data_IF_196395668567
#
_entry.id   IF_196395668567
#
_cell.length_a   1.000
_cell.length_b   1.000
_cell.length_c   1.000
_cell.angle_alpha   90.00
_cell.angle_beta   90.00
_cell.angle_gamma   90.00
#
_symmetry.space_group_name_H-M   'P 1'
#
loop_
_entity.id
_entity.type
_entity.pdbx_description
1 polymer ?
#
# COMPACT_ATOMS: atom_id res chain seq x y z
N UNK A 1 6.87 7.15 -15.35
CA UNK A 1 5.41 7.29 -14.69
C UNK A 1 6.17 6.43 -13.58
N UNK A 2 5.33 6.46 -12.58
CA UNK A 2 5.31 5.73 -11.32
C UNK A 2 4.68 4.29 -11.36
N UNK A 3 5.83 3.34 -10.78
CA UNK A 3 5.22 1.83 -10.95
C UNK A 3 5.53 1.16 -9.74
N UNK A 4 3.97 0.53 -9.20
CA UNK A 4 4.49 -0.09 -8.05
C UNK A 4 5.65 -0.91 -7.85
N UNK A 5 6.18 -1.53 -8.99
CA UNK A 5 6.87 -2.40 -8.37
C UNK A 5 8.21 -1.48 -8.26
N UNK A 6 8.33 -0.57 -8.83
CA UNK A 6 9.76 0.63 -9.03
C UNK A 6 9.47 1.18 -7.31
N UNK A 7 9.02 1.95 -7.05
CA UNK A 7 8.00 1.94 -5.84
C UNK A 7 9.01 1.23 -5.12
N UNK A 8 8.36 0.04 -4.64
CA UNK A 8 8.49 -1.09 -3.69
C UNK A 8 10.10 -1.30 -3.77
N UNK A 9 11.06 -1.41 -4.90
CA UNK A 9 12.43 -1.29 -5.30
C UNK A 9 13.46 -0.31 -4.30
N UNK A 10 12.41 0.58 -4.92
CA UNK A 10 13.61 2.05 -4.21
C UNK A 10 13.59 1.91 -2.92
N UNK A 11 12.65 1.72 -2.81
CA UNK A 11 12.52 1.40 -1.02
C UNK A 11 12.94 0.20 -0.23
N UNK A 12 13.40 -0.28 -0.97
CA UNK A 12 14.05 -1.56 -0.73
C UNK A 12 13.20 -2.60 0.15
N UNK A 13 11.73 -2.65 -0.74
CA UNK A 13 11.26 -3.48 0.40
C UNK A 13 10.22 -4.66 -0.61
N UNK A 14 10.74 -5.70 -0.41
CA UNK A 14 10.10 -7.12 -0.68
C UNK A 14 8.44 -6.99 -1.61
N UNK A 15 8.46 -7.43 -3.05
CA UNK A 15 7.18 -7.27 -3.32
C UNK A 15 6.07 -8.69 -3.24
N UNK A 16 5.17 -7.91 -3.19
CA UNK A 16 4.19 -8.96 -2.13
C UNK A 16 2.80 -8.52 -3.32
N UNK A 17 1.76 -9.26 -2.99
CA UNK A 17 0.76 -8.86 -3.79
C UNK A 17 -0.43 -7.98 -3.14
N UNK A 18 0.06 -7.99 -1.78
CA UNK A 18 -0.80 -6.97 -0.78
C UNK A 18 -0.31 -5.45 -0.80
N UNK A 19 1.33 -5.46 -0.98
CA UNK A 19 1.91 -4.52 -1.36
C UNK A 19 1.92 -3.83 -2.23
N UNK A 20 1.73 -4.54 -3.82
CA UNK A 20 1.02 -4.03 -4.85
C UNK A 20 -0.25 -3.03 -4.91
N UNK A 21 -1.00 -4.09 -4.54
CA UNK A 21 -2.32 -3.45 -4.40
C UNK A 21 -2.75 -2.55 -3.74
N UNK A 22 -1.66 -2.28 -2.53
CA UNK A 22 -2.42 -0.99 -2.20
C UNK A 22 -1.63 0.31 -2.66
N UNK A 23 -0.09 -0.15 -3.20
CA UNK A 23 0.35 0.80 -3.76
C UNK A 23 -0.71 1.80 -4.74
N UNK A 24 -1.32 0.67 -5.85
CA UNK A 24 -1.77 0.62 -6.99
C UNK A 24 -3.11 1.66 -6.67
N UNK A 25 -3.88 1.29 -5.37
CA UNK A 25 -4.75 2.17 -4.79
C UNK A 25 -4.62 3.56 -4.73
N UNK A 26 -2.85 4.10 -4.08
CA UNK A 26 -2.77 5.26 -3.80
C UNK A 26 -2.50 5.92 -5.18
N UNK A 27 -1.93 5.25 -6.13
CA UNK A 27 -1.67 5.92 -7.48
C UNK A 27 -3.13 6.07 -8.22
N UNK A 28 -3.93 4.94 -8.21
CA UNK A 28 -5.22 5.10 -9.02
C UNK A 28 -6.42 5.83 -8.53
N UNK A 29 -6.22 6.56 -7.26
CA UNK A 29 -6.84 7.28 -6.70
C UNK A 29 -6.70 9.27 -6.46
N UNK A 30 -5.18 8.93 -6.38
CA UNK A 30 -4.22 10.27 -6.96
C UNK A 30 -4.84 10.90 -5.31
N UNK A 31 -5.39 10.56 -4.67
CA UNK A 31 -5.73 10.87 -3.12
C UNK A 31 -5.44 10.27 -1.84
N UNK A 32 -5.24 10.73 -0.47
CA UNK A 32 -4.46 10.02 0.44
C UNK A 32 -5.86 9.30 0.61
N UNK A 33 -5.28 7.92 1.12
CA UNK A 33 -6.60 6.90 1.59
C UNK A 33 -6.61 6.39 2.91
N UNK A 34 -7.09 6.31 3.89
CA UNK A 34 -7.29 6.05 4.94
C UNK A 34 -7.07 4.31 5.43
N UNK A 35 -7.19 4.20 5.83
CA UNK A 35 -6.57 2.82 6.61
C UNK A 35 -8.11 1.27 6.06
N UNK A 36 -8.92 2.76 6.40
CA UNK A 36 -10.78 2.29 6.64
C UNK A 36 -10.94 2.19 5.05
N UNK A 37 -10.40 2.67 3.97
CA UNK A 37 -10.72 2.98 2.81
C UNK A 37 -10.19 1.38 2.04
N UNK A 38 -8.96 1.84 2.68
CA UNK A 38 -8.09 0.46 2.14
C UNK A 38 -8.89 -1.08 2.41
N UNK A 39 -9.18 -1.22 3.86
CA UNK A 39 -10.09 -1.97 4.29
C UNK A 39 -11.12 -2.61 3.51
N UNK A 40 -11.86 -1.46 3.23
CA UNK A 40 -13.57 -1.70 2.38
C UNK A 40 -12.62 -2.19 1.29
N UNK A 41 -11.74 -1.40 0.60
CA UNK A 41 -11.28 -2.00 -1.19
C UNK A 41 -10.70 -3.35 -0.99
N UNK A 42 -10.19 -3.92 0.03
CA UNK A 42 -9.52 -5.05 -0.48
C UNK A 42 -9.72 -6.14 0.82
N UNK A 43 -10.82 -6.13 1.86
CA UNK A 43 -11.03 -7.00 2.48
C UNK A 43 -11.33 -8.00 2.42
N UNK A 44 -11.69 -8.38 0.53
CA UNK A 44 -12.06 -9.26 0.28
C UNK A 44 -10.91 -10.65 -0.29
N UNK A 45 -9.63 -9.70 -0.35
CA UNK A 45 -8.29 -10.10 -1.01
C UNK A 45 -7.34 -10.40 0.11
N UNK A 46 -7.49 -9.43 1.19
CA UNK A 46 -6.44 -9.57 2.61
C UNK A 46 -7.39 -9.33 3.79
N UNK A 47 -6.68 -9.79 5.33
CA UNK A 47 -7.67 -9.53 6.24
C UNK A 47 -6.54 -8.37 6.44
N UNK A 48 -7.63 -7.74 7.67
CA UNK A 48 -7.38 -6.27 7.91
C UNK A 48 -5.76 -6.31 8.53
N UNK A 49 -5.68 -7.45 9.48
CA UNK A 49 -4.22 -7.04 10.24
C UNK A 49 -2.99 -7.51 8.78
N UNK A 50 -3.20 -7.90 7.30
CA UNK A 50 -2.08 -7.92 6.64
C UNK A 50 -2.22 -6.51 6.10
N UNK A 51 -3.87 -5.80 6.00
CA UNK A 51 -3.83 -4.70 5.61
C UNK A 51 -3.13 -3.54 6.03
N UNK A 52 -3.22 -3.69 7.67
CA UNK A 52 -2.33 -2.37 8.85
C UNK A 52 -0.94 -2.86 8.52
N UNK A 53 -0.34 -4.18 8.61
CA UNK A 53 1.09 -4.30 8.80
C UNK A 53 1.70 -3.89 7.34
N UNK A 54 1.24 -3.84 6.10
CA UNK A 54 1.45 -3.33 5.49
C UNK A 54 1.71 -1.50 4.97
N UNK A 55 0.11 -0.72 5.49
CA UNK A 55 0.72 0.54 6.10
C UNK A 55 1.73 0.73 6.96
N UNK A 56 1.61 0.17 7.44
CA UNK A 56 2.82 0.91 8.71
C UNK A 56 4.13 0.62 8.18
N UNK A 57 4.51 -0.62 7.38
CA UNK A 57 5.51 -0.61 6.88
C UNK A 57 5.94 0.59 5.63
N UNK A 58 4.88 1.17 5.20
CA UNK A 58 5.06 2.14 4.26
C UNK A 58 5.03 3.15 4.98
N UNK A 59 4.43 3.47 6.11
CA UNK A 59 5.52 4.78 7.05
C UNK A 59 6.23 4.82 7.65
N UNK A 60 6.41 3.34 8.23
CA UNK A 60 8.06 3.60 8.40
C UNK A 60 9.54 3.90 7.28
N UNK A 61 8.86 3.47 5.89
CA UNK A 61 9.56 3.63 5.08
C UNK A 61 9.85 5.13 4.16
N UNK A 62 8.81 5.74 5.29
CA UNK A 62 8.27 6.90 4.30
C UNK A 62 7.60 7.08 2.79
N UNK A 63 7.27 5.64 2.46
CA UNK A 63 6.72 5.51 1.60
C UNK A 63 5.47 6.43 1.36
N UNK A 64 4.43 6.37 2.05
CA UNK A 64 3.71 7.27 2.27
C UNK A 64 3.22 7.97 3.35
N UNK A 65 2.24 9.19 3.55
CA UNK A 65 2.15 10.14 4.67
C UNK A 65 0.90 10.24 5.00
N UNK A 66 0.75 10.17 6.43
CA UNK A 66 -0.45 10.54 7.05
C UNK A 66 -0.44 12.15 6.40
#
# INVERSE_FOLDING_TARGET
>A
MANPNSILQSHKLRITDCRLEIIQEFLNKNIALSHADLEETLNNQFDRVTIYRTLKTFLDKDLIHK
#
